data_IF_529515920508
#
_entry.id   IF_529515920508
#
_cell.length_a   1.000
_cell.length_b   1.000
_cell.length_c   1.000
_cell.angle_alpha   90.00
_cell.angle_beta   90.00
_cell.angle_gamma   90.00
#
_symmetry.space_group_name_H-M   'P 1'
#
loop_
_entity.id
_entity.type
_entity.pdbx_description
1 polymer ?
#
# COMPACT_ATOMS: atom_id res chain seq x y z
N UNK A 1 16.69 -6.92 9.46
CA UNK A 1 15.03 -6.85 9.95
C UNK A 1 14.29 -6.18 9.49
N UNK A 2 13.87 -4.98 9.68
CA UNK A 2 12.97 -3.74 8.92
C UNK A 2 12.85 -4.17 7.35
N UNK A 3 14.24 -3.93 6.46
CA UNK A 3 14.10 -4.21 5.28
C UNK A 3 13.54 -5.75 4.70
N UNK A 4 13.73 -6.79 5.61
CA UNK A 4 13.32 -7.62 5.19
C UNK A 4 11.55 -8.15 5.49
N UNK A 5 11.25 -7.35 6.43
CA UNK A 5 9.50 -7.29 6.46
C UNK A 5 9.01 -6.74 5.64
N UNK A 6 9.73 -5.48 5.13
CA UNK A 6 9.57 -4.55 4.26
C UNK A 6 9.19 -5.06 2.81
N UNK A 7 9.94 -5.72 2.95
CA UNK A 7 10.02 -6.54 1.13
C UNK A 7 8.86 -7.42 1.28
N UNK A 8 8.22 -8.00 1.96
CA UNK A 8 6.52 -8.43 1.67
C UNK A 8 5.55 -7.13 1.09
N UNK A 9 5.61 -6.11 1.74
CA UNK A 9 4.94 -4.74 1.65
C UNK A 9 5.25 -4.08 0.47
N UNK A 10 6.14 -4.16 -0.11
CA UNK A 10 7.20 -2.58 -0.96
C UNK A 10 6.27 -3.01 -2.18
N UNK A 11 5.70 -3.82 -2.76
CA UNK A 11 4.13 -4.13 -3.95
C UNK A 11 3.58 -2.51 -3.60
N UNK A 12 2.77 -2.51 -2.16
CA UNK A 12 1.94 -1.66 -1.81
C UNK A 12 2.53 -0.26 -2.03
N UNK A 13 3.78 0.12 -1.97
CA UNK A 13 4.07 1.66 -2.18
C UNK A 13 4.31 1.80 -3.78
N UNK A 14 4.87 0.43 -4.53
CA UNK A 14 4.60 0.87 -5.76
C UNK A 14 3.55 0.92 -6.39
N UNK A 15 2.54 0.23 -5.62
CA UNK A 15 0.90 0.93 -6.32
C UNK A 15 0.61 2.18 -6.30
N UNK A 16 0.74 2.85 -4.70
CA UNK A 16 0.41 4.20 -4.43
C UNK A 16 1.27 5.05 -5.09
N UNK A 17 2.72 4.94 -5.47
CA UNK A 17 3.09 5.41 -6.43
C UNK A 17 2.64 5.77 -7.65
N UNK A 18 2.52 4.39 -8.34
CA UNK A 18 1.79 4.01 -9.79
C UNK A 18 0.14 5.37 -9.61
N UNK A 19 -0.98 4.61 -9.09
CA UNK A 19 -1.89 5.30 -8.47
C UNK A 19 -1.92 7.05 -8.51
N UNK A 20 -0.83 7.44 -7.81
CA UNK A 20 -0.65 8.51 -7.86
C UNK A 20 -0.35 9.49 -9.17
N UNK A 21 0.78 8.86 -10.04
CA UNK A 21 0.37 9.18 -11.55
C UNK A 21 0.31 9.20 -12.41
N UNK A 22 -0.96 7.98 -12.13
CA UNK A 22 -2.40 7.78 -13.19
C UNK A 22 -3.10 8.94 -12.88
N UNK A 23 -3.57 9.10 -11.36
CA UNK A 23 -4.40 10.47 -10.90
C UNK A 23 -4.00 11.37 -11.37
N UNK A 24 -2.91 11.85 -12.74
CA UNK A 24 -2.06 13.14 -13.17
C UNK A 24 -2.65 14.40 -12.35
N UNK A 25 -2.05 13.94 -11.07
CA UNK A 25 -1.79 15.42 -9.77
C UNK A 25 -0.56 15.87 -9.64
N UNK A 26 0.31 15.06 -9.80
CA UNK A 26 1.81 15.24 -10.30
C UNK A 26 2.32 16.15 -11.55
N UNK A 27 2.79 17.12 -10.94
CA UNK A 27 3.69 18.29 -11.80
C UNK A 27 5.13 18.61 -11.75
N UNK A 28 5.53 18.94 -12.65
CA UNK A 28 7.02 19.21 -12.60
C UNK A 28 7.38 20.16 -11.65
N UNK A 29 6.16 21.23 -10.82
CA UNK A 29 6.45 22.35 -9.62
C UNK A 29 6.41 21.62 -8.50
N UNK A 30 5.94 20.28 -8.53
CA UNK A 30 5.80 19.57 -6.92
C UNK A 30 7.18 19.01 -6.42
N UNK A 31 8.18 18.89 -7.58
CA UNK A 31 9.45 18.67 -7.15
C UNK A 31 10.47 19.66 -7.04
N UNK A 32 11.47 19.46 -6.34
CA UNK A 32 12.43 20.44 -6.48
C UNK A 32 13.94 19.29 -6.80
N UNK A 33 14.42 20.49 -7.62
CA UNK A 33 15.95 19.99 -8.04
C UNK A 33 17.33 20.53 -7.28
N UNK A 34 17.76 20.25 -6.38
CA UNK A 34 19.06 20.41 -5.56
C UNK A 34 20.25 20.82 -6.42
N UNK A 35 20.91 21.49 -5.64
CA UNK A 35 22.05 22.15 -6.50
C UNK A 35 22.88 20.56 -7.24
N UNK A 36 23.03 19.50 -6.29
CA UNK A 36 23.56 18.34 -6.71
C UNK A 36 22.63 17.52 -7.55
N UNK A 37 21.56 18.17 -8.07
CA UNK A 37 21.41 17.15 -9.23
C UNK A 37 19.91 16.34 -8.72
N UNK A 38 19.92 15.79 -7.30
CA UNK A 38 19.10 15.58 -6.76
C UNK A 38 17.26 15.97 -6.75
N UNK A 39 16.55 14.71 -7.07
CA UNK A 39 14.88 15.24 -7.02
C UNK A 39 14.71 15.04 -5.48
N UNK A 40 13.83 15.86 -5.31
CA UNK A 40 13.02 15.63 -3.90
C UNK A 40 11.96 16.18 -4.37
N UNK A 41 10.65 15.30 -3.32
CA UNK A 41 9.07 16.15 -3.74
C UNK A 41 9.30 16.95 -2.49
N UNK A 42 8.30 17.93 -3.29
CA UNK A 42 7.48 19.14 -2.24
C UNK A 42 6.37 18.54 -1.29
N UNK A 43 6.67 19.70 0.20
CA UNK A 43 5.86 18.74 1.26
C UNK A 43 4.05 18.44 0.85
N UNK A 44 3.76 19.44 0.11
CA UNK A 44 2.03 18.87 -0.74
C UNK A 44 2.30 17.69 -1.20
N UNK A 45 3.01 17.53 -2.25
CA UNK A 45 3.41 16.17 -2.63
C UNK A 45 3.66 15.11 -2.13
N UNK A 46 4.67 14.99 -0.95
CA UNK A 46 5.56 14.04 -0.14
C UNK A 46 3.61 13.79 0.90
N UNK A 47 2.83 15.13 1.08
CA UNK A 47 1.61 14.90 2.16
C UNK A 47 0.77 13.83 0.79
N UNK A 48 0.56 14.25 -0.25
CA UNK A 48 -0.47 13.29 -1.04
C UNK A 48 0.63 11.74 -1.08
N UNK A 49 1.51 11.58 -1.19
CA UNK A 49 2.05 10.23 -0.99
C UNK A 49 1.93 9.26 -0.21
N UNK A 50 1.97 10.05 1.45
CA UNK A 50 1.83 9.55 2.23
C UNK A 50 0.53 9.35 2.29
N UNK A 51 -0.42 10.28 2.18
CA UNK A 51 -2.14 9.61 2.12
C UNK A 51 -2.68 8.65 1.42
N UNK A 52 -1.88 8.69 -0.10
CA UNK A 52 -2.02 7.54 -0.98
C UNK A 52 -1.60 6.27 -0.14
N UNK A 53 -0.24 6.15 0.55
CA UNK A 53 0.26 5.06 1.10
C UNK A 53 -0.74 4.47 2.06
N UNK A 54 -1.05 5.67 3.28
CA UNK A 54 -1.86 5.13 4.52
C UNK A 54 -3.48 4.89 3.75
N UNK A 55 -3.84 5.08 2.90
CA UNK A 55 -5.24 4.90 2.30
C UNK A 55 -4.94 3.23 1.65
N UNK A 56 -3.77 3.13 0.99
CA UNK A 56 -3.72 1.64 0.61
C UNK A 56 -3.47 0.75 1.23
N UNK A 57 -2.68 1.22 2.22
CA UNK A 57 -2.34 0.19 3.74
C UNK A 57 -3.77 0.02 4.51
N UNK A 58 -4.94 0.99 4.30
CA UNK A 58 -6.21 0.77 5.44
C UNK A 58 -7.27 -0.18 4.59
N UNK A 59 -6.43 -0.54 3.04
CA UNK A 59 -7.76 -1.35 2.09
C UNK A 59 -7.80 -2.45 2.99
N UNK A 60 -9.04 -2.98 3.18
CA UNK A 60 -9.35 -3.83 3.12
C UNK A 60 -9.21 -5.47 2.36
N UNK A 61 -8.86 -6.05 2.88
CA UNK A 61 -8.47 -7.56 1.76
C UNK A 61 -9.26 -8.78 1.91
N UNK A 62 -9.80 -9.71 1.67
CA UNK A 62 -10.43 -10.39 1.59
C UNK A 62 -9.29 -11.76 1.45
N UNK A 63 -8.75 -11.86 3.03
CA UNK A 63 -7.77 -12.89 3.66
C UNK A 63 -8.96 -13.73 4.05
N UNK A 64 -8.51 -15.32 4.20
CA UNK A 64 -9.05 -16.41 3.97
C UNK A 64 -10.02 -16.77 5.13
N UNK A 65 -9.97 -15.54 6.16
CA UNK A 65 -10.66 -15.59 7.11
C UNK A 65 -11.26 -14.78 7.98
N UNK A 66 -10.72 -13.79 8.00
CA UNK A 66 -11.39 -12.10 8.37
C UNK A 66 -11.47 -11.29 7.44
N UNK A 67 -11.86 -10.15 7.34
CA UNK A 67 -11.27 -8.81 7.07
C UNK A 67 -10.25 -8.31 7.35
N UNK A 68 -9.30 -8.43 6.84
CA UNK A 68 -7.82 -7.65 7.31
C UNK A 68 -7.62 -6.92 6.45
N UNK A 69 -7.23 -5.64 7.23
CA UNK A 69 -6.36 -4.40 6.34
C UNK A 69 -4.85 -5.03 6.65
N UNK A 70 -4.15 -4.39 4.99
CA UNK A 70 -2.71 -4.68 5.15
C UNK A 70 -2.00 -3.87 6.10
N UNK A 71 -2.09 -3.45 7.00
CA UNK A 71 -1.96 -2.54 7.98
C UNK A 71 -1.70 -3.93 9.29
N UNK A 72 -3.11 -4.42 9.50
CA UNK A 72 -3.34 -5.53 10.49
C UNK A 72 -2.49 -6.83 9.89
N UNK A 73 -1.95 -7.29 8.44
CA UNK A 73 -1.50 -7.97 7.89
C UNK A 73 0.17 -7.98 8.25
N UNK A 74 0.45 -6.78 8.16
CA UNK A 74 2.20 -6.06 8.87
C UNK A 74 1.90 -6.20 10.15
N UNK A 75 1.48 -6.03 11.05
CA UNK A 75 1.27 -6.09 12.66
C UNK A 75 1.57 -7.43 12.87
N UNK A 76 0.33 -8.42 12.42
CA UNK A 76 0.35 -9.85 12.68
C UNK A 76 1.55 -10.46 12.10
N UNK A 77 2.09 -10.27 10.94
CA UNK A 77 3.71 -10.52 10.72
C UNK A 77 4.59 -10.32 11.65
N UNK A 78 4.86 -9.20 12.33
CA UNK A 78 6.14 -8.78 13.27
C UNK A 78 5.54 -9.43 14.28
N UNK A 79 4.58 -9.53 15.16
CA UNK A 79 3.84 -10.29 16.67
C UNK A 79 4.23 -11.78 16.06
N UNK A 80 4.02 -12.55 15.03
CA UNK A 80 4.36 -13.88 14.37
C UNK A 80 5.83 -14.16 14.58
N UNK A 81 6.92 -13.10 14.43
CA UNK A 81 8.36 -12.98 13.93
C UNK A 81 8.48 -12.65 15.35
N UNK A 82 7.83 -11.86 16.40
CA UNK A 82 8.62 -12.06 17.48
C UNK A 82 8.45 -13.20 18.63
N UNK A 83 7.02 -13.72 18.63
CA UNK A 83 7.02 -15.01 18.93
C UNK A 83 7.51 -15.94 18.57
N UNK A 84 7.94 -15.85 17.40
CA UNK A 84 8.28 -17.25 16.85
C UNK A 84 10.53 -17.06 17.68
N UNK A 85 10.91 -15.76 17.38
CA UNK A 85 12.32 -15.64 18.11
C UNK A 85 12.43 -15.82 19.87
N UNK A 86 11.09 -15.73 20.33
CA UNK A 86 11.13 -15.28 21.91
C UNK A 86 10.16 -17.57 22.44
N UNK A 87 10.47 -18.19 21.05
CA UNK A 87 10.34 -19.95 21.50
C UNK A 87 8.31 -19.64 21.88
N UNK A 88 7.90 -19.04 21.89
CA UNK A 88 6.24 -18.73 22.27
C UNK A 88 5.85 -19.47 20.35
N UNK A 89 6.28 -19.58 19.59
CA UNK A 89 5.94 -20.24 18.20
C UNK A 89 6.99 -21.05 17.98
N UNK A 90 6.65 -22.36 17.68
CA UNK A 90 7.55 -23.37 17.11
C UNK A 90 7.57 -23.23 15.49
N UNK A 91 6.70 -22.50 15.03
CA UNK A 91 6.52 -22.13 13.73
C UNK A 91 6.67 -20.72 12.91
N UNK A 92 7.05 -20.31 11.86
CA UNK A 92 7.15 -18.77 11.39
C UNK A 92 6.22 -19.03 9.89
N UNK A 93 4.70 -18.46 10.42
CA UNK A 93 3.95 -18.75 9.04
C UNK A 93 3.51 -17.16 8.38
N UNK A 94 4.91 -16.26 7.73
CA UNK A 94 4.21 -15.04 7.46
C UNK A 94 3.56 -14.57 6.30
N UNK A 95 2.48 -14.08 6.38
CA UNK A 95 1.69 -14.22 5.42
C UNK A 95 1.69 -12.82 4.46
N UNK A 96 2.02 -13.15 3.15
CA UNK A 96 2.46 -11.99 1.92
C UNK A 96 1.11 -11.79 1.23
N UNK A 97 0.85 -10.47 1.51
CA UNK A 97 -0.68 -9.99 1.09
C UNK A 97 -0.50 -10.08 -0.51
N UNK A 98 -1.72 -10.51 -1.13
CA UNK A 98 -1.72 -11.12 -2.61
C UNK A 98 -2.17 -9.52 -3.20
N UNK A 99 -1.55 -9.41 -4.26
CA UNK A 99 -1.33 -8.42 -5.17
C UNK A 99 -2.79 -8.53 -5.64
N UNK A 100 -3.90 -6.91 -5.33
CA UNK A 100 -4.79 -6.74 -6.23
C UNK A 100 -4.47 -6.76 -7.65
N UNK A 101 -4.67 -8.02 -7.95
CA UNK A 101 -4.45 -7.41 -10.01
C UNK A 101 -5.42 -5.99 -10.20
N UNK A 102 -4.86 -5.16 -10.98
CA UNK A 102 -5.44 -4.15 -12.00
C UNK A 102 -6.86 -5.10 -12.37
N UNK A 103 -7.64 -4.71 -12.54
CA UNK A 103 -8.75 -4.84 -12.76
C UNK A 103 -8.75 -4.28 -14.12
N UNK A 104 -8.88 -4.61 -15.36
CA UNK A 104 -8.58 -4.01 -16.57
C UNK A 104 -9.59 -2.91 -16.79
N UNK A 105 -8.85 -1.47 -16.08
CA UNK A 105 -9.66 -0.56 -16.45
C UNK A 105 -9.41 -0.05 -17.63
N UNK A 106 -8.72 -0.25 -18.39
CA UNK A 106 -9.28 -0.09 -19.66
C UNK A 106 -10.72 0.41 -20.64
N UNK A 107 -11.76 -0.67 -20.13
CA UNK A 107 -12.81 -0.70 -20.96
C UNK A 107 -14.21 -0.33 -19.87
N UNK A 108 -14.00 0.47 -19.07
CA UNK A 108 -15.29 1.06 -18.37
C UNK A 108 -15.72 2.73 -18.34
N UNK A 109 -15.46 3.43 -19.06
CA UNK A 109 -16.09 4.72 -19.00
C UNK A 109 -17.48 4.78 -18.82
N UNK A 110 -18.14 3.79 -19.20
CA UNK A 110 -19.62 3.80 -19.06
C UNK A 110 -20.80 3.55 -17.88
N UNK A 111 -20.12 3.17 -16.58
CA UNK A 111 -20.88 2.17 -15.76
C UNK A 111 -20.37 3.60 -13.84
N UNK A 112 -20.53 4.84 -14.05
CA UNK A 112 -21.38 5.40 -13.00
C UNK A 112 -22.26 5.79 -12.61
N UNK A 113 -23.06 4.62 -12.45
CA UNK A 113 -24.12 4.84 -11.68
C UNK A 113 -24.60 3.32 -11.10
N UNK A 114 -25.56 2.93 -10.13
CA UNK A 114 -25.76 2.19 -8.94
C UNK A 114 -25.03 1.75 -8.04
N UNK A 115 -24.89 1.92 -6.94
CA UNK A 115 -25.56 1.50 -5.95
C UNK A 115 -24.91 1.96 -4.44
N UNK A 116 -25.43 3.12 -3.91
CA UNK A 116 -25.48 3.34 -2.45
C UNK A 116 -26.90 3.60 -2.23
N UNK A 117 -27.18 2.47 -1.81
CA UNK A 117 -27.83 2.59 -0.49
C UNK A 117 -28.47 1.19 0.06
N UNK A 118 -28.31 0.49 1.21
CA UNK A 118 -29.25 -0.09 1.69
C UNK A 118 -28.11 -0.34 3.40
N UNK A 119 -28.75 -0.15 3.99
CA UNK A 119 -28.20 -0.27 5.62
C UNK A 119 -28.69 0.88 6.44
#
# INVERSE_FOLDING_TARGET
MVYDIQELFRWLIDLSVIQLLEDKRLKKSDFIVTENYHIRLREGSAKMLIDKISLNFNRATKSKTKNHTYQNILIDNVQQLANFIIGNRKDLQLVIPNVPLPINRFHLNNTHIVNITRG
#
